data_IF_097841823590
#
_entry.id   IF_097841823590
#
_cell.length_a   1.000
_cell.length_b   1.000
_cell.length_c   1.000
_cell.angle_alpha   90.00
_cell.angle_beta   90.00
_cell.angle_gamma   90.00
#
_symmetry.space_group_name_H-M   'P 1'
#
loop_
_entity.id
_entity.type
_entity.pdbx_description
1 polymer ?
#
# COMPACT_ATOMS: atom_id res chain seq x y z
N UNK A 1 1.47 -59.36 -42.15
CA UNK A 1 2.64 -59.29 -40.78
C UNK A 1 3.33 -58.14 -41.48
N UNK A 2 2.76 -57.09 -40.65
CA UNK A 2 3.81 -55.79 -40.32
C UNK A 2 5.43 -56.18 -40.37
N UNK A 3 6.47 -55.11 -40.75
CA UNK A 3 7.08 -54.35 -39.77
C UNK A 3 7.24 -53.24 -39.85
N UNK A 4 7.57 -52.35 -38.86
CA UNK A 4 8.41 -51.42 -37.98
C UNK A 4 8.57 -50.22 -38.33
N UNK A 5 7.53 -49.19 -38.42
CA UNK A 5 7.89 -47.93 -38.11
C UNK A 5 8.56 -47.52 -36.92
N UNK A 6 9.59 -46.55 -36.94
CA UNK A 6 10.11 -45.92 -35.57
C UNK A 6 9.18 -45.04 -35.37
N UNK A 7 8.86 -45.34 -33.73
CA UNK A 7 8.49 -44.49 -32.54
C UNK A 7 9.20 -43.26 -32.51
N UNK A 8 9.33 -41.86 -33.45
CA UNK A 8 10.05 -40.43 -33.32
C UNK A 8 9.53 -40.23 -31.70
N UNK A 9 9.57 -39.53 -30.38
CA UNK A 9 9.53 -38.66 -29.93
C UNK A 9 8.81 -37.39 -30.02
N UNK A 10 7.76 -36.52 -29.55
CA UNK A 10 7.89 -35.28 -29.71
C UNK A 10 8.59 -34.60 -28.92
N UNK A 11 9.04 -33.27 -29.08
CA UNK A 11 10.33 -32.77 -28.36
C UNK A 11 9.42 -32.42 -27.23
N UNK A 12 10.20 -32.18 -25.63
CA UNK A 12 9.42 -31.30 -25.32
C UNK A 12 9.58 -30.04 -25.54
N UNK A 13 7.85 -29.60 -24.85
CA UNK A 13 7.48 -28.29 -24.88
C UNK A 13 8.50 -27.54 -23.56
N UNK A 14 9.17 -26.49 -23.98
CA UNK A 14 10.11 -25.79 -23.07
C UNK A 14 8.77 -25.07 -22.44
N UNK A 15 8.59 -24.86 -21.23
CA UNK A 15 7.40 -24.01 -20.89
C UNK A 15 8.40 -22.57 -20.79
N UNK A 16 6.99 -21.71 -21.41
CA UNK A 16 7.31 -19.82 -21.83
C UNK A 16 7.20 -19.11 -20.50
N UNK A 17 8.69 -19.40 -19.79
CA UNK A 17 8.85 -19.05 -18.72
C UNK A 17 9.17 -17.54 -18.52
N UNK A 18 8.61 -16.98 -19.93
CA UNK A 18 9.57 -15.46 -19.69
C UNK A 18 8.71 -14.00 -20.12
N UNK A 19 7.41 -14.95 -20.15
CA UNK A 19 6.16 -13.75 -20.64
C UNK A 19 4.99 -13.67 -19.68
N UNK A 20 5.23 -13.59 -18.84
CA UNK A 20 4.14 -13.45 -17.57
C UNK A 20 4.56 -12.62 -16.41
N UNK A 21 6.13 -12.46 -16.43
CA UNK A 21 6.70 -11.61 -15.48
C UNK A 21 6.64 -10.10 -15.97
N UNK A 22 7.05 -9.92 -17.35
CA UNK A 22 6.51 -8.42 -18.25
C UNK A 22 5.19 -7.90 -18.18
N UNK A 23 4.06 -8.98 -18.06
CA UNK A 23 2.94 -8.40 -18.05
C UNK A 23 2.47 -7.88 -16.50
N UNK A 24 2.91 -8.19 -15.81
CA UNK A 24 2.82 -8.00 -14.61
C UNK A 24 3.33 -6.37 -13.79
N UNK A 25 4.62 -6.18 -14.19
CA UNK A 25 5.24 -5.07 -14.46
C UNK A 25 4.19 -3.69 -15.04
N UNK A 26 3.79 -4.23 -16.60
CA UNK A 26 3.30 -3.01 -17.10
C UNK A 26 1.49 -2.49 -16.63
N UNK A 27 1.08 -3.65 -15.95
CA UNK A 27 -0.11 -3.87 -15.56
C UNK A 27 -0.21 -3.13 -14.15
N UNK A 28 0.93 -2.93 -13.10
CA UNK A 28 1.46 -2.04 -12.00
C UNK A 28 1.66 -0.73 -12.53
N UNK A 29 3.03 -0.33 -13.96
CA UNK A 29 2.85 0.68 -13.98
C UNK A 29 1.29 1.14 -15.09
N UNK A 30 0.34 1.00 -15.16
CA UNK A 30 -0.63 1.25 -16.38
C UNK A 30 -2.09 1.23 -14.71
N UNK A 31 -1.70 1.23 -13.84
CA UNK A 31 -2.53 0.70 -12.63
C UNK A 31 -1.69 2.10 -11.85
N UNK A 32 -0.38 2.42 -12.20
CA UNK A 32 -0.20 4.03 -11.15
C UNK A 32 0.23 5.32 -12.04
N UNK A 33 -0.67 5.12 -13.31
CA UNK A 33 -0.83 6.43 -14.03
C UNK A 33 -2.06 6.85 -13.42
N UNK A 34 -2.03 8.14 -12.71
CA UNK A 34 -3.01 9.15 -12.43
C UNK A 34 -3.45 9.95 -13.44
N UNK A 35 -4.63 10.11 -14.35
CA UNK A 35 -5.07 10.74 -14.93
C UNK A 35 -4.84 12.41 -14.36
N UNK A 36 -3.97 13.13 -15.75
CA UNK A 36 -3.18 14.57 -15.10
C UNK A 36 -4.46 15.30 -14.99
N UNK A 37 -4.65 15.49 -13.48
CA UNK A 37 -5.45 16.35 -12.83
C UNK A 37 -5.26 17.99 -13.80
N UNK A 38 -5.91 18.20 -14.37
CA UNK A 38 -5.88 19.96 -15.05
C UNK A 38 -5.73 20.96 -14.05
N UNK A 39 -4.67 21.81 -13.63
CA UNK A 39 -4.32 22.22 -12.92
C UNK A 39 -5.53 23.35 -12.47
N UNK A 40 -6.29 23.01 -11.19
CA UNK A 40 -7.47 23.59 -10.13
C UNK A 40 -6.58 24.92 -10.41
N UNK A 41 -7.60 26.03 -10.04
CA UNK A 41 -6.70 27.42 -10.29
C UNK A 41 -5.85 28.18 -9.52
N UNK A 42 -5.06 28.67 -9.96
CA UNK A 42 -3.65 28.86 -8.44
C UNK A 42 -4.02 29.86 -7.35
N UNK A 43 -4.43 29.04 -6.09
CA UNK A 43 -3.53 29.81 -5.17
C UNK A 43 -2.40 29.76 -5.54
N UNK A 44 -1.54 30.94 -5.00
CA UNK A 44 -0.33 31.51 -5.27
C UNK A 44 0.54 30.23 -4.20
N UNK A 45 0.72 29.25 -4.20
CA UNK A 45 1.36 27.94 -3.59
C UNK A 45 2.22 27.43 -4.92
N UNK A 46 3.70 27.39 -4.74
CA UNK A 46 4.50 26.60 -5.70
C UNK A 46 4.35 25.15 -5.84
N UNK A 47 4.45 24.28 -6.91
CA UNK A 47 4.11 22.99 -6.93
C UNK A 47 5.28 22.55 -6.32
N UNK A 48 5.84 22.74 -5.46
CA UNK A 48 6.92 22.14 -4.39
C UNK A 48 5.95 22.37 -3.20
N UNK A 49 5.62 23.49 -2.74
CA UNK A 49 4.36 23.41 -2.00
C UNK A 49 3.41 22.36 -1.72
N UNK A 50 2.55 22.20 -2.51
CA UNK A 50 1.24 21.28 -3.45
C UNK A 50 2.09 19.92 -2.90
N UNK A 51 3.60 19.68 -3.34
CA UNK A 51 3.80 18.13 -3.56
C UNK A 51 4.05 17.66 -1.82
N UNK A 52 4.68 19.11 -1.08
CA UNK A 52 4.83 18.75 0.70
C UNK A 52 3.67 18.21 1.37
N UNK A 53 2.53 19.15 0.94
CA UNK A 53 0.99 18.95 1.31
C UNK A 53 0.66 17.51 0.81
N UNK A 54 0.72 17.53 -0.14
CA UNK A 54 0.43 16.38 -1.26
C UNK A 54 1.25 14.86 -0.10
N UNK A 55 2.56 14.97 0.34
CA UNK A 55 2.96 13.54 1.12
C UNK A 55 2.29 13.73 2.39
N UNK A 56 2.28 14.61 3.13
CA UNK A 56 1.34 15.26 4.38
C UNK A 56 0.04 14.56 4.30
N UNK A 57 -0.65 14.55 3.41
CA UNK A 57 -2.03 14.44 3.18
C UNK A 57 -2.67 13.08 2.95
N UNK A 58 -1.44 12.28 2.05
CA UNK A 58 -1.64 11.15 1.32
C UNK A 58 -0.70 10.38 2.72
N UNK A 59 -0.13 10.64 3.49
CA UNK A 59 0.12 9.70 5.21
C UNK A 59 -0.67 9.80 5.75
N UNK A 60 -1.52 10.43 6.10
CA UNK A 60 -2.91 11.14 7.32
C UNK A 60 -3.47 9.99 6.73
N UNK A 61 -4.01 10.28 5.15
CA UNK A 61 -5.41 9.32 5.02
C UNK A 61 -4.90 7.84 5.13
N UNK A 62 -3.28 7.38 5.15
CA UNK A 62 -3.33 6.06 4.78
C UNK A 62 -3.32 5.79 6.46
N UNK A 63 -3.00 6.74 7.37
CA UNK A 63 -2.60 6.35 8.80
C UNK A 63 -4.51 6.38 9.55
N UNK A 64 -4.84 7.25 9.37
CA UNK A 64 -6.15 7.06 9.67
C UNK A 64 -7.13 5.73 9.34
N UNK A 65 -6.76 5.68 7.74
CA UNK A 65 -7.52 4.49 7.25
C UNK A 65 -7.19 3.19 7.87
N UNK A 66 -5.58 2.58 8.14
CA UNK A 66 -5.28 1.56 9.22
C UNK A 66 -5.98 1.49 10.27
N UNK A 67 -5.92 2.73 10.85
CA UNK A 67 -6.24 2.96 12.19
C UNK A 67 -8.11 2.52 12.58
N UNK A 68 -8.78 2.85 11.48
CA UNK A 68 -10.20 2.70 11.12
C UNK A 68 -10.16 1.26 11.44
N UNK A 69 -9.09 0.35 10.65
CA UNK A 69 -9.75 -0.99 10.32
C UNK A 69 -8.82 -1.46 11.86
N UNK A 70 -7.91 -1.35 12.53
CA UNK A 70 -7.12 -1.37 13.63
C UNK A 70 -8.94 -1.74 15.07
N UNK A 71 -9.14 -0.65 14.66
CA UNK A 71 -10.14 -0.17 15.68
C UNK A 71 -11.60 -0.97 15.55
N UNK A 72 -11.65 -0.98 14.39
CA UNK A 72 -13.07 -2.05 13.83
C UNK A 72 -13.11 -3.21 14.44
N UNK A 73 -11.55 -3.81 14.09
CA UNK A 73 -11.01 -5.17 14.20
C UNK A 73 -11.12 -5.66 15.42
N UNK A 74 -10.61 -4.90 16.59
CA UNK A 74 -10.15 -4.90 17.94
C UNK A 74 -11.81 -4.35 18.50
N UNK A 75 -12.25 -3.58 18.02
CA UNK A 75 -14.25 -3.44 19.35
C UNK A 75 -14.93 -4.45 19.13
N UNK A 76 -15.16 -5.60 18.63
CA UNK A 76 -15.51 -6.38 18.63
C UNK A 76 -16.92 -5.70 18.06
N UNK A 77 -16.90 -5.42 17.15
CA UNK A 77 -18.69 -4.76 16.31
C UNK A 77 -18.81 -6.09 15.21
N UNK A 78 -17.73 -6.42 14.65
CA UNK A 78 -17.79 -7.58 14.00
C UNK A 78 -18.52 -8.72 14.42
N UNK A 79 -19.22 -9.33 13.95
CA UNK A 79 -20.34 -10.38 15.02
C UNK A 79 -20.50 -11.46 14.48
N UNK A 80 -18.62 -11.53 13.83
CA UNK A 80 -18.73 -13.06 12.84
C UNK A 80 -17.20 -13.72 13.80
N UNK A 81 -17.96 -14.43 14.25
CA UNK A 81 -16.33 -15.30 15.08
C UNK A 81 -14.97 -15.47 14.59
N UNK A 82 -14.43 -15.11 15.45
CA UNK A 82 -12.59 -14.94 15.35
C UNK A 82 -11.86 -15.70 15.99
N UNK A 83 -10.70 -16.11 15.48
CA UNK A 83 -9.59 -17.00 16.36
C UNK A 83 -8.84 -15.32 16.67
N UNK A 84 -7.87 -15.53 18.06
CA UNK A 84 -6.78 -14.79 18.03
C UNK A 84 -6.35 -15.00 17.36
N UNK A 85 -5.58 -16.00 16.91
CA UNK A 85 -4.56 -16.18 15.83
C UNK A 85 -4.84 -15.70 14.41
N UNK A 86 -6.03 -16.16 14.20
CA UNK A 86 -6.59 -14.91 12.79
C UNK A 86 -6.69 -13.88 12.61
N UNK A 87 -6.74 -13.17 13.90
CA UNK A 87 -6.88 -11.80 14.37
C UNK A 87 -5.31 -11.26 14.11
N UNK A 88 -4.45 -11.95 14.80
CA UNK A 88 -2.97 -11.86 14.18
C UNK A 88 -2.38 -11.50 13.22
N UNK A 89 -2.79 -12.37 12.79
CA UNK A 89 -2.42 -12.83 10.99
C UNK A 89 -2.88 -11.29 10.36
N UNK A 90 -4.42 -10.85 10.49
CA UNK A 90 -4.67 -10.05 9.74
C UNK A 90 -3.95 -8.24 10.69
N UNK A 91 -3.71 -8.51 11.65
CA UNK A 91 -2.81 -7.27 12.41
C UNK A 91 -1.49 -7.29 12.25
N UNK A 92 -0.46 -8.14 11.79
CA UNK A 92 0.92 -8.24 11.17
C UNK A 92 1.79 -7.10 12.20
N UNK A 93 1.90 -6.57 11.95
CA UNK A 93 2.79 -4.82 12.26
C UNK A 93 1.81 -3.77 11.92
N UNK A 94 1.07 -3.67 11.46
CA UNK A 94 -0.15 -2.52 10.98
C UNK A 94 0.19 -1.66 12.07
N UNK A 95 0.35 -1.95 13.87
CA UNK A 95 0.46 -0.78 14.57
C UNK A 95 1.82 -0.33 14.09
N UNK A 96 3.09 -0.62 14.43
CA UNK A 96 4.19 -0.44 13.81
C UNK A 96 4.06 0.47 12.67
N UNK A 97 3.36 0.51 11.60
CA UNK A 97 2.85 0.91 10.46
C UNK A 97 2.21 2.43 11.04
N UNK A 98 1.45 2.50 11.91
CA UNK A 98 0.43 3.48 12.43
C UNK A 98 1.53 4.69 13.08
N UNK A 99 2.40 4.00 13.62
CA UNK A 99 3.54 4.80 14.46
C UNK A 99 4.45 5.21 13.50
N UNK A 100 5.38 4.69 12.88
CA UNK A 100 6.15 5.17 11.28
C UNK A 100 5.44 6.35 10.41
N UNK A 101 4.33 6.06 10.52
CA UNK A 101 3.40 6.90 9.28
C UNK A 101 3.41 8.02 9.87
N UNK A 102 3.04 7.96 11.58
CA UNK A 102 3.14 9.35 12.56
C UNK A 102 4.10 10.35 12.60
N UNK A 103 5.88 9.11 12.49
CA UNK A 103 6.91 10.08 12.98
C UNK A 103 7.16 10.76 11.29
N UNK A 104 6.64 10.01 10.32
CA UNK A 104 6.81 10.80 8.84
C UNK A 104 5.89 11.97 8.45
N UNK A 105 4.95 11.92 9.21
CA UNK A 105 3.66 12.82 9.29
C UNK A 105 4.52 14.33 9.87
N UNK A 106 4.64 13.92 11.33
CA UNK A 106 5.09 14.75 12.01
C UNK A 106 6.50 15.43 11.71
N UNK A 107 7.29 14.82 11.24
CA UNK A 107 9.00 15.15 10.55
C UNK A 107 8.81 16.23 9.62
N UNK A 108 7.75 15.97 8.54
CA UNK A 108 7.65 16.64 7.06
C UNK A 108 6.72 17.67 7.36
N UNK A 109 6.08 17.74 8.07
CA UNK A 109 5.26 18.88 8.76
C UNK A 109 6.28 19.88 9.52
N UNK A 110 6.53 19.44 10.53
CA UNK A 110 7.83 20.51 11.17
C UNK A 110 8.71 21.05 10.55
N UNK A 111 9.43 20.10 9.03
CA UNK A 111 9.96 20.95 8.61
C UNK A 111 9.50 21.84 7.40
N UNK A 112 8.13 21.55 7.11
CA UNK A 112 7.44 22.74 6.45
C UNK A 112 7.58 23.99 7.68
N UNK A 113 6.89 24.00 8.83
CA UNK A 113 6.70 24.69 9.90
C UNK A 113 7.79 25.43 10.83
N UNK A 114 9.13 24.79 10.07
CA UNK A 114 10.16 25.46 10.84
C UNK A 114 10.80 26.79 9.93
N UNK A 115 10.10 26.82 8.59
CA UNK A 115 10.90 27.16 7.79
C UNK A 115 9.98 28.62 7.43
N UNK A 116 10.17 29.82 7.45
CA UNK A 116 9.88 31.29 7.23
C UNK A 116 8.85 31.40 5.67
N UNK A 117 9.57 30.44 4.89
CA UNK A 117 9.42 29.68 3.23
C UNK A 117 9.91 28.38 2.90
N UNK A 118 8.13 28.09 3.03
CA UNK A 118 7.78 26.47 2.82
C UNK A 118 8.70 25.99 1.68
N UNK A 119 9.06 26.91 0.53
CA UNK A 119 9.36 26.32 -0.47
C UNK A 119 10.83 25.90 -0.23
N UNK A 120 11.65 26.32 0.82
CA UNK A 120 13.16 26.13 1.40
C UNK A 120 12.98 24.89 2.62
N UNK A 121 11.68 24.52 2.54
CA UNK A 121 11.76 23.41 3.53
C UNK A 121 12.45 22.38 3.06
N UNK A 122 13.34 21.49 3.87
CA UNK A 122 14.43 20.39 3.95
C UNK A 122 13.39 19.00 4.32
N UNK A 123 12.49 18.67 4.01
CA UNK A 123 11.85 17.59 3.97
C UNK A 123 12.40 16.42 3.30
N UNK A 124 13.40 15.99 2.44
CA UNK A 124 14.39 15.53 2.64
C UNK A 124 15.38 14.40 3.76
N UNK A 125 15.25 16.03 4.02
CA UNK A 125 16.43 15.78 5.46
C UNK A 125 15.78 15.43 6.42
N UNK A 126 14.63 16.08 6.64
CA UNK A 126 13.55 15.42 7.38
C UNK A 126 12.97 14.06 7.58
N UNK A 127 13.03 13.48 6.62
CA UNK A 127 12.63 12.30 6.37
C UNK A 127 13.82 10.97 6.62
N UNK A 128 15.18 11.53 6.34
CA UNK A 128 16.41 11.00 5.81
C UNK A 128 16.56 9.26 7.17
N UNK A 129 16.20 10.35 8.91
CA UNK A 129 16.23 9.44 9.87
C UNK A 129 15.33 8.31 9.91
N UNK A 130 14.20 8.80 9.16
CA UNK A 130 12.89 7.90 9.26
C UNK A 130 13.62 6.46 8.18
N UNK A 131 14.26 6.68 6.94
CA UNK A 131 14.26 5.47 6.38
C UNK A 131 14.60 4.50 6.56
N UNK A 132 15.57 3.92 7.62
CA UNK A 132 15.63 2.81 8.69
C UNK A 132 14.64 2.25 9.12
N UNK A 133 13.62 2.96 10.08
CA UNK A 133 12.61 1.84 10.62
C UNK A 133 11.44 2.21 9.74
N UNK A 134 11.38 3.25 8.88
CA UNK A 134 10.24 2.68 7.36
C UNK A 134 10.41 1.44 6.99
N UNK A 135 11.90 1.62 6.22
CA UNK A 135 12.38 0.32 5.76
C UNK A 135 12.12 -1.08 6.68
N UNK A 136 12.51 -0.98 7.44
CA UNK A 136 12.10 -2.11 9.00
C UNK A 136 10.06 -2.29 8.75
N UNK A 137 9.92 -1.45 9.07
CA UNK A 137 8.29 -1.75 9.40
C UNK A 137 7.64 -2.26 7.37
N UNK A 138 8.28 -1.63 6.98
CA UNK A 138 7.20 -2.19 5.38
C UNK A 138 7.46 -3.70 4.91
N UNK A 139 9.21 -4.02 5.29
CA UNK A 139 9.91 -4.75 4.84
C UNK A 139 9.10 -6.42 6.02
N UNK A 140 8.76 -5.76 7.11
CA UNK A 140 8.61 -7.08 8.20
C UNK A 140 6.99 -6.85 7.96
N UNK A 141 6.04 -5.98 7.34
CA UNK A 141 4.47 -6.31 6.71
C UNK A 141 4.76 -7.27 5.70
N UNK A 142 5.66 -7.35 4.45
CA UNK A 142 5.40 -7.65 3.47
C UNK A 142 5.96 -9.48 3.61
N UNK A 143 6.75 -9.38 4.67
CA UNK A 143 7.02 -10.89 4.93
C UNK A 143 6.17 -11.56 5.27
N UNK A 144 5.39 -10.86 6.13
CA UNK A 144 4.26 -11.68 6.89
C UNK A 144 2.82 -11.75 6.49
N UNK A 145 2.54 -10.86 5.87
CA UNK A 145 1.01 -10.75 4.68
C UNK A 145 1.43 -11.81 3.91
N UNK A 146 -0.14 -12.47 3.90
CA UNK A 146 -0.46 -13.84 3.07
C UNK A 146 -1.81 -12.80 1.93
N UNK A 147 -1.17 -12.73 0.75
CA UNK A 147 -2.30 -11.77 0.09
C UNK A 147 -3.48 -12.57 0.07
N UNK A 148 -3.28 -14.23 -0.24
CA UNK A 148 -4.07 -15.27 -0.23
C UNK A 148 -5.00 -15.96 0.94
N UNK A 149 -4.54 -14.92 2.17
CA UNK A 149 -5.43 -15.61 3.33
C UNK A 149 -6.57 -16.10 3.77
N UNK A 150 -7.42 -15.46 2.57
CA UNK A 150 -9.05 -15.77 2.60
C UNK A 150 -9.37 -16.80 2.22
N UNK A 151 -8.62 -16.65 0.93
CA UNK A 151 -8.26 -18.49 0.29
C UNK A 151 -7.74 -19.69 0.77
N UNK A 152 -6.84 -19.40 1.60
CA UNK A 152 -6.30 -20.43 2.49
C UNK A 152 -7.48 -20.80 3.51
N UNK A 153 -7.88 -19.92 4.31
CA UNK A 153 -8.51 -19.82 5.43
C UNK A 153 -10.30 -19.24 5.20
N UNK A 154 -11.00 -20.17 4.24
CA UNK A 154 -12.65 -19.53 3.81
C UNK A 154 -13.17 -19.60 5.03
N UNK A 155 -13.06 -19.97 6.15
CA UNK A 155 -14.30 -19.41 7.59
C UNK A 155 -13.97 -18.21 7.64
N UNK A 156 -13.00 -17.04 7.11
CA UNK A 156 -12.54 -15.59 6.79
C UNK A 156 -12.94 -15.02 6.15
N UNK A 157 -13.86 -15.76 5.11
CA UNK A 157 -14.61 -14.64 4.17
C UNK A 157 -15.56 -14.49 4.86
N UNK A 158 -16.68 -14.45 5.33
CA UNK A 158 -17.72 -14.41 6.11
C UNK A 158 -17.01 -12.83 7.24
N UNK A 159 -16.28 -12.94 7.43
CA UNK A 159 -15.60 -12.31 8.62
C UNK A 159 -15.17 -10.63 7.85
N UNK A 160 -14.24 -11.50 6.76
CA UNK A 160 -13.71 -10.06 5.79
C UNK A 160 -14.85 -9.22 5.18
N UNK A 161 -16.03 -10.06 5.04
CA UNK A 161 -17.38 -9.51 4.00
C UNK A 161 -17.65 -8.25 5.08
N UNK A 162 -18.44 -8.64 6.02
CA UNK A 162 -19.06 -8.46 7.17
C UNK A 162 -18.25 -6.51 7.90
N UNK A 163 -16.83 -6.73 8.09
CA UNK A 163 -15.62 -5.69 7.87
C UNK A 163 -16.11 -5.19 7.27
N UNK A 164 -15.74 -5.70 6.10
CA UNK A 164 -15.88 -4.74 4.72
C UNK A 164 -17.16 -3.51 4.26
N UNK A 165 -18.15 -4.30 4.97
CA UNK A 165 -19.86 -3.57 5.03
C UNK A 165 -19.40 -2.62 6.01
N UNK A 166 -19.49 -2.56 6.99
CA UNK A 166 -19.00 -1.84 8.26
C UNK A 166 -17.54 -0.83 7.83
N UNK A 167 -16.72 -1.17 7.25
CA UNK A 167 -15.80 0.03 7.12
C UNK A 167 -16.31 0.70 5.84
N UNK A 168 -17.11 0.25 4.96
CA UNK A 168 -17.60 1.30 4.22
C UNK A 168 -18.72 2.24 4.41
N UNK A 169 -19.48 1.80 5.42
CA UNK A 169 -20.71 2.84 6.03
C UNK A 169 -19.84 3.48 6.83
N UNK A 170 -18.46 3.53 7.45
CA UNK A 170 -18.29 4.16 8.02
C UNK A 170 -17.47 5.56 7.65
N UNK A 171 -17.02 5.12 6.04
CA UNK A 171 -16.07 5.82 5.74
C UNK A 171 -16.39 6.24 3.73
N UNK A 172 -17.52 5.81 3.19
CA UNK A 172 -18.10 5.65 1.81
C UNK A 172 -17.32 5.03 1.14
N UNK A 173 -16.38 4.64 1.17
CA UNK A 173 -14.93 3.65 0.50
C UNK A 173 -15.73 2.71 0.02
N UNK A 174 -15.47 1.83 -0.53
CA UNK A 174 -16.29 0.93 -1.63
C UNK A 174 -15.05 -0.51 -1.59
N UNK A 175 -13.94 0.00 -0.95
CA UNK A 175 -13.26 -0.87 -1.42
C UNK A 175 -12.79 -1.58 0.01
N UNK A 176 -12.44 -3.58 -0.30
CA UNK A 176 -12.69 -4.59 0.31
C UNK A 176 -11.34 -4.51 1.48
N UNK A 177 -11.90 -4.75 2.57
CA UNK A 177 -10.99 -5.03 3.64
C UNK A 177 -9.46 -5.55 2.83
N UNK A 178 -9.27 -6.40 2.60
CA UNK A 178 -8.50 -7.22 1.73
C UNK A 178 -7.97 -6.69 0.75
N UNK A 179 -8.23 -5.35 -0.29
CA UNK A 179 -7.79 -4.47 -0.66
C UNK A 179 -7.07 -3.59 0.21
N UNK A 180 -7.90 -2.90 0.93
CA UNK A 180 -7.48 -1.91 2.57
C UNK A 180 -5.58 -2.20 3.38
N UNK A 181 -5.77 -3.51 3.14
CA UNK A 181 -4.98 -4.19 3.80
C UNK A 181 -3.75 -4.58 2.48
N UNK A 182 -3.69 -3.81 1.36
CA UNK A 182 -2.81 -4.24 0.38
C UNK A 182 -2.31 -3.06 0.28
N UNK A 183 -2.40 -1.78 1.08
CA UNK A 183 -2.18 -0.23 0.75
C UNK A 183 -0.64 -0.21 1.69
N UNK A 184 -1.09 -0.91 2.79
CA UNK A 184 1.46 -1.04 3.10
C UNK A 184 1.75 -1.60 1.57
N UNK A 185 1.90 -2.15 0.74
CA UNK A 185 2.51 -2.42 0.36
C UNK A 185 3.24 -1.75 -0.93
N UNK A 186 1.86 -0.56 -1.17
CA UNK A 186 1.98 0.29 -2.13
C UNK A 186 2.88 1.84 -1.46
N UNK A 187 2.47 2.22 -0.26
CA UNK A 187 3.55 2.95 0.18
C UNK A 187 4.74 3.20 0.20
N UNK A 188 5.74 2.56 0.37
CA UNK A 188 7.64 2.87 -0.25
C UNK A 188 7.26 3.93 -1.34
N UNK A 189 6.20 3.03 -2.38
CA UNK A 189 6.41 3.17 -4.12
C UNK A 189 5.72 4.95 -3.98
N UNK A 190 4.62 4.99 -3.09
CA UNK A 190 3.94 6.41 -3.39
C UNK A 190 4.70 7.57 -2.59
N UNK A 191 5.35 7.15 -1.71
CA UNK A 191 6.41 8.09 -0.82
C UNK A 191 7.27 8.43 -2.21
N UNK A 192 8.47 7.41 -2.50
CA UNK A 192 9.21 7.57 -3.62
C UNK A 192 8.82 8.48 -4.36
N UNK A 193 7.10 8.07 -5.26
CA UNK A 193 7.36 8.87 -6.43
C UNK A 193 6.97 10.39 -5.62
N UNK A 194 6.28 10.78 -4.67
CA UNK A 194 6.16 12.49 -4.59
C UNK A 194 7.47 13.23 -4.52
N UNK A 195 8.71 12.29 -3.62
CA UNK A 195 9.81 12.57 -3.96
C UNK A 195 10.63 12.93 -5.09
N UNK A 196 10.51 11.67 -6.26
CA UNK A 196 10.90 12.00 -7.64
C UNK A 196 10.57 13.10 -8.09
N UNK A 197 9.17 13.69 -7.69
CA UNK A 197 8.68 14.88 -8.60
C UNK A 197 8.90 16.06 -8.06
N UNK A 198 9.11 15.81 -6.82
CA UNK A 198 9.67 17.66 -6.30
C UNK A 198 11.67 17.32 -6.78
N UNK A 199 12.05 16.45 -7.08
CA UNK A 199 13.22 16.68 -7.50
C UNK A 199 13.38 17.47 -8.57
N UNK A 200 12.03 17.50 -9.53
CA UNK A 200 12.38 18.21 -10.90
C UNK A 200 11.57 19.73 -10.73
N UNK A 201 11.18 20.22 -9.82
CA UNK A 201 10.93 21.64 -9.47
C UNK A 201 11.38 21.96 -8.55
#
# INVERSE_FOLDING_TARGET
>A
MSPSQKRTLPNAMKPNHVVEEENIYNILEQTTKYKERSPKQSSGHSLRCFLIDEIIENETKFKNEMARIISLLSSGDVEIPITSEDLRLIFINLREYLTISREIINAIKNAKEDTTDPEMACVAGAFLPLIVPFKKVYVDYIKLFDPQLVQKRPHLEMYFEVASALLTERDGNTVTLSDRLLAPFQRPFKISNVFERMKKV
#
